data_IF_336514992966
#
_entry.id   IF_336514992966
#
_cell.length_a   1.000
_cell.length_b   1.000
_cell.length_c   1.000
_cell.angle_alpha   90.00
_cell.angle_beta   90.00
_cell.angle_gamma   90.00
#
_symmetry.space_group_name_H-M   'P 1'
#
loop_
_entity.id
_entity.type
_entity.pdbx_description
1 polymer ?
#
# COMPACT_ATOMS: atom_id res chain seq x y z
N UNK A 1 -9.37 2.72 10.62
CA UNK A 1 -9.00 3.31 9.39
C UNK A 1 -9.06 2.59 7.84
N UNK A 2 -9.01 3.51 6.92
CA UNK A 2 -9.43 2.86 5.50
C UNK A 2 -7.77 3.21 5.16
N UNK A 3 -7.41 1.93 4.24
CA UNK A 3 -6.30 1.32 3.93
C UNK A 3 -6.90 1.48 1.94
N UNK A 4 -6.07 2.24 1.55
CA UNK A 4 -6.17 2.50 -0.13
C UNK A 4 -4.97 2.56 -1.38
N UNK A 5 -5.12 2.00 -2.27
CA UNK A 5 -4.13 1.62 -3.30
C UNK A 5 -4.15 2.34 -4.27
N UNK A 6 -2.49 3.33 -4.54
CA UNK A 6 -2.20 4.15 -4.76
C UNK A 6 -1.56 3.74 -6.21
N UNK A 7 -1.72 4.20 -7.18
CA UNK A 7 -0.58 3.70 -8.35
C UNK A 7 -0.20 4.72 -9.24
N UNK A 8 1.13 4.76 -9.71
CA UNK A 8 1.86 5.72 -10.19
C UNK A 8 1.25 5.86 -11.93
N UNK A 9 0.83 6.99 -12.23
CA UNK A 9 0.11 7.69 -13.28
C UNK A 9 1.03 7.15 -14.66
N UNK A 10 2.19 7.17 -14.40
CA UNK A 10 3.06 6.45 -15.43
C UNK A 10 3.48 5.12 -15.32
N UNK A 11 2.04 4.05 -15.02
CA UNK A 11 2.11 3.09 -14.72
C UNK A 11 1.97 1.82 -13.11
N UNK A 12 2.13 0.61 -13.32
CA UNK A 12 2.13 0.23 -11.67
C UNK A 12 3.62 -0.19 -11.79
N UNK A 13 4.38 -0.31 -10.71
CA UNK A 13 5.32 -0.66 -10.60
C UNK A 13 6.33 0.45 -10.44
N UNK A 14 5.86 2.08 -10.74
CA UNK A 14 6.78 2.80 -11.02
C UNK A 14 7.11 3.85 -9.80
N UNK A 15 6.61 3.45 -8.72
CA UNK A 15 6.67 4.33 -7.67
C UNK A 15 8.35 3.75 -6.92
N UNK A 16 9.11 4.46 -6.84
CA UNK A 16 10.07 4.63 -5.69
C UNK A 16 9.17 4.90 -4.21
N UNK A 17 9.92 4.70 -3.17
CA UNK A 17 9.30 4.81 -1.65
C UNK A 17 9.49 6.68 -1.31
N UNK A 18 10.18 7.23 -1.95
CA UNK A 18 10.03 8.80 -1.73
C UNK A 18 9.16 9.30 -2.44
N UNK A 19 8.33 8.97 -3.71
CA UNK A 19 7.50 9.18 -4.83
C UNK A 19 6.37 8.39 -3.90
N UNK A 20 6.20 7.23 -3.19
CA UNK A 20 5.20 6.47 -2.50
C UNK A 20 4.54 7.10 -1.83
N UNK A 21 5.44 7.57 -0.71
CA UNK A 21 4.96 8.62 0.57
C UNK A 21 4.67 9.81 0.00
N UNK A 22 5.68 10.81 -1.43
CA UNK A 22 4.73 12.07 -1.20
C UNK A 22 3.49 11.85 -2.21
N UNK A 23 3.39 11.14 -2.92
CA UNK A 23 2.23 10.79 -3.43
C UNK A 23 0.41 10.62 -2.49
N UNK A 24 1.27 9.50 -1.46
CA UNK A 24 0.38 9.77 -0.27
C UNK A 24 -0.19 11.00 0.45
N UNK A 25 0.60 11.34 0.59
CA UNK A 25 0.68 13.04 0.81
C UNK A 25 -0.51 13.73 0.45
N UNK A 26 0.38 13.84 -0.57
CA UNK A 26 -0.69 14.80 -2.00
C UNK A 26 -2.35 14.59 -1.85
N UNK A 27 -2.79 13.13 -1.33
CA UNK A 27 -3.89 12.50 -0.98
C UNK A 27 -4.40 12.82 0.16
N UNK A 28 -3.41 13.64 1.26
CA UNK A 28 -3.86 14.24 2.74
C UNK A 28 -3.74 12.39 3.11
N UNK A 29 -3.17 11.57 2.94
CA UNK A 29 -2.40 10.32 3.56
C UNK A 29 -1.29 10.30 3.96
N UNK A 30 -0.75 8.86 4.98
CA UNK A 30 0.88 8.37 4.65
C UNK A 30 0.26 6.80 4.37
N UNK A 31 1.60 6.63 3.73
CA UNK A 31 2.04 5.33 3.58
C UNK A 31 1.56 4.44 4.95
N UNK A 32 1.05 3.06 4.46
CA UNK A 32 0.43 2.60 5.72
C UNK A 32 1.21 1.86 6.24
N UNK A 33 1.32 1.37 7.65
CA UNK A 33 2.47 0.86 8.62
C UNK A 33 2.08 -0.72 8.49
N UNK A 34 3.03 -1.81 8.35
CA UNK A 34 3.07 -2.98 8.69
C UNK A 34 1.30 -3.60 9.65
N UNK A 35 1.16 -3.21 10.71
CA UNK A 35 0.57 -3.59 11.53
C UNK A 35 -1.36 -2.41 10.14
N UNK A 36 -0.97 -1.27 10.40
CA UNK A 36 -2.27 -1.11 9.34
C UNK A 36 -2.72 -1.75 8.55
N UNK A 37 -1.84 -2.69 7.18
CA UNK A 37 -2.10 -3.36 6.52
C UNK A 37 -2.44 -4.34 6.80
N UNK A 38 -1.94 -5.36 7.69
CA UNK A 38 -2.16 -6.25 8.61
C UNK A 38 -3.94 -6.61 8.70
N UNK A 39 -4.05 -5.18 9.57
CA UNK A 39 -5.44 -5.63 9.87
C UNK A 39 -6.62 -5.33 8.95
N UNK A 40 -5.52 -4.34 8.07
CA UNK A 40 -7.14 -4.40 6.67
C UNK A 40 -6.80 -5.36 5.96
N UNK A 41 -6.04 -6.27 5.79
CA UNK A 41 -5.93 -7.78 5.39
C UNK A 41 -6.52 -8.93 5.78
N UNK A 42 -6.79 -8.77 7.59
CA UNK A 42 -7.74 -9.33 8.42
C UNK A 42 -8.90 -8.62 8.08
N UNK A 43 -9.31 -7.60 7.87
CA UNK A 43 -10.78 -7.03 7.25
C UNK A 43 -11.51 -7.34 6.04
N UNK A 44 -10.13 -8.30 5.40
CA UNK A 44 -11.00 -8.65 3.67
C UNK A 44 -10.13 -7.69 2.45
N UNK A 45 -9.07 -6.76 3.08
CA UNK A 45 -8.07 -6.66 2.03
C UNK A 45 -6.84 -7.52 1.14
N UNK A 46 -7.62 -7.77 -0.17
CA UNK A 46 -6.99 -8.54 -0.88
C UNK A 46 -6.54 -7.74 -1.95
N UNK A 47 -5.35 -7.61 -1.93
CA UNK A 47 -4.30 -6.94 -3.48
C UNK A 47 -3.52 -7.49 -4.23
N UNK A 48 -3.74 -7.53 -5.07
CA UNK A 48 -2.99 -8.35 -6.25
C UNK A 48 -1.41 -7.77 -6.94
N UNK A 49 -1.10 -6.71 -5.91
CA UNK A 49 -0.03 -5.83 -6.36
C UNK A 49 0.85 -5.17 -4.93
N UNK A 50 2.52 -5.29 -5.21
CA UNK A 50 2.99 -4.57 -4.21
C UNK A 50 2.70 -3.42 -3.54
N UNK A 51 2.87 -2.65 -2.57
CA UNK A 51 2.88 -1.61 -2.09
C UNK A 51 3.87 -1.38 -1.15
N UNK A 52 4.72 0.38 -1.30
CA UNK A 52 5.73 0.31 -0.15
C UNK A 52 4.54 0.67 1.06
N UNK A 53 5.66 0.13 2.34
CA UNK A 53 5.02 0.31 3.70
C UNK A 53 6.20 1.49 4.42
N UNK A 54 5.62 2.33 5.47
CA UNK A 54 6.29 3.21 6.62
C UNK A 54 7.56 2.48 6.67
N UNK A 55 7.82 1.09 6.58
CA UNK A 55 9.28 0.41 7.30
C UNK A 55 10.02 0.24 6.04
N UNK A 56 9.73 1.03 4.33
CA UNK A 56 10.67 0.92 3.04
C UNK A 56 10.42 -0.44 3.01
N UNK A 57 9.41 -1.57 3.09
CA UNK A 57 9.76 -2.66 2.76
C UNK A 57 7.96 -2.57 2.04
N UNK A 58 8.53 -3.44 0.73
CA UNK A 58 7.47 -3.48 -0.21
C UNK A 58 7.06 -4.79 -0.35
N UNK A 59 5.33 -4.96 0.02
CA UNK A 59 4.39 -6.27 0.76
C UNK A 59 3.49 -6.52 -0.31
N UNK A 60 2.72 -7.29 -0.32
CA UNK A 60 1.15 -8.01 -1.42
C UNK A 60 0.71 -8.53 -0.20
N UNK A 61 -0.37 -7.39 -0.08
CA UNK A 61 -1.53 -8.24 0.85
C UNK A 61 -2.65 -9.33 0.28
N UNK A 62 -2.22 -10.56 0.06
CA UNK A 62 -3.32 -11.61 0.17
C UNK A 62 -3.88 -12.51 0.40
N UNK A 63 -4.64 -12.71 0.41
CA UNK A 63 -5.04 -13.44 1.72
C UNK A 63 -4.85 -15.43 1.14
N UNK A 64 -3.98 -16.13 1.93
CA UNK A 64 -3.94 -17.45 1.25
C UNK A 64 -5.07 -17.92 1.64
N UNK A 65 -5.81 -18.15 -0.01
CA UNK A 65 -7.15 -18.87 -0.42
C UNK A 65 -8.10 -18.30 -0.43
N UNK A 66 -8.57 -18.04 -1.71
CA UNK A 66 -9.86 -17.94 -2.90
C UNK A 66 -9.54 -18.88 -4.28
#
# INVERSE_FOLDING_TARGET
GHIFHITSPAGSYKYDYEEAVQACAEQNASVASYHQLYEAWQDGLELCSCGWLSDRTSRYPMQAGR
#
